data_IF_534756057122
#
_entry.id   IF_534756057122
#
_cell.length_a   1.000
_cell.length_b   1.000
_cell.length_c   1.000
_cell.angle_alpha   90.00
_cell.angle_beta   90.00
_cell.angle_gamma   90.00
#
_symmetry.space_group_name_H-M   'P 1'
#
loop_
_entity.id
_entity.type
_entity.pdbx_description
1 polymer ?
#
# COMPACT_ATOMS: atom_id res chain seq x y z
N UNK A 1 -5.91 -24.05 -76.24
CA UNK A 1 -5.16 -23.65 -75.59
C UNK A 1 -5.28 -22.92 -74.10
N UNK A 2 -4.05 -22.95 -73.31
CA UNK A 2 -3.87 -22.72 -71.88
C UNK A 2 -4.39 -24.03 -71.06
N UNK A 3 -3.53 -24.92 -70.59
CA UNK A 3 -3.05 -24.91 -69.24
C UNK A 3 -3.41 -24.40 -67.86
N UNK A 4 -3.88 -25.07 -66.55
CA UNK A 4 -2.38 -26.10 -65.98
C UNK A 4 -3.00 -26.53 -64.59
N UNK A 5 -2.44 -27.05 -63.91
CA UNK A 5 -2.20 -27.80 -63.04
C UNK A 5 -3.29 -28.45 -61.66
N UNK A 6 -3.23 -29.65 -61.39
CA UNK A 6 -2.37 -29.87 -60.29
C UNK A 6 -2.60 -29.12 -58.74
N UNK A 7 -3.45 -29.84 -57.74
CA UNK A 7 -2.78 -29.43 -56.06
C UNK A 7 -3.60 -29.99 -55.30
N UNK A 8 -2.83 -31.19 -54.48
CA UNK A 8 -3.34 -31.76 -53.50
C UNK A 8 -3.67 -30.40 -52.10
N UNK A 9 -5.16 -30.92 -52.18
CA UNK A 9 -5.44 -30.37 -50.29
C UNK A 9 -5.19 -31.08 -49.84
N UNK A 10 -4.07 -31.45 -48.71
CA UNK A 10 -3.53 -32.16 -47.47
C UNK A 10 -4.50 -31.26 -46.45
N UNK A 11 -5.07 -32.15 -45.26
CA UNK A 11 -5.96 -31.65 -44.26
C UNK A 11 -4.61 -31.59 -43.36
N UNK A 12 -4.53 -30.43 -42.59
CA UNK A 12 -3.95 -30.43 -41.39
C UNK A 12 -4.94 -29.49 -40.50
N UNK A 13 -5.46 -30.86 -39.82
CA UNK A 13 -6.35 -30.91 -38.26
C UNK A 13 -5.55 -30.00 -37.00
N UNK A 14 -6.06 -28.76 -37.37
CA UNK A 14 -5.43 -27.83 -36.13
C UNK A 14 -6.03 -27.90 -34.89
N UNK A 15 -5.85 -28.75 -33.94
CA UNK A 15 -6.40 -28.59 -32.41
C UNK A 15 -6.10 -27.36 -32.03
N UNK A 16 -6.60 -26.63 -31.89
CA UNK A 16 -6.75 -25.40 -31.54
C UNK A 16 -7.23 -25.61 -29.88
N UNK A 17 -5.96 -26.23 -29.53
CA UNK A 17 -6.42 -26.42 -27.25
C UNK A 17 -6.71 -24.87 -27.32
N UNK A 18 -7.67 -24.26 -26.39
CA UNK A 18 -8.40 -23.10 -26.28
C UNK A 18 -7.22 -23.35 -24.75
N UNK A 19 -6.41 -22.71 -24.52
CA UNK A 19 -6.11 -22.59 -23.16
C UNK A 19 -7.05 -21.02 -23.08
N UNK A 20 -7.95 -21.25 -22.02
CA UNK A 20 -8.50 -20.65 -21.13
C UNK A 20 -7.51 -20.05 -20.01
N UNK A 21 -6.08 -19.32 -20.24
CA UNK A 21 -6.24 -18.07 -19.11
C UNK A 21 -6.89 -17.64 -18.63
N UNK A 22 -7.29 -17.91 -17.55
CA UNK A 22 -8.39 -17.14 -16.48
C UNK A 22 -7.35 -15.98 -16.12
N UNK A 23 -7.29 -15.02 -16.83
CA UNK A 23 -6.42 -13.47 -16.24
C UNK A 23 -7.38 -13.39 -15.15
N UNK A 24 -7.31 -13.20 -14.09
CA UNK A 24 -7.84 -12.16 -13.02
C UNK A 24 -6.95 -11.08 -13.21
N UNK A 25 -7.61 -10.12 -13.21
CA UNK A 25 -7.57 -8.76 -13.17
C UNK A 25 -6.55 -8.74 -12.32
N UNK A 26 -5.80 -8.52 -12.32
CA UNK A 26 -4.93 -7.61 -11.68
C UNK A 26 -4.30 -6.28 -11.99
N UNK A 27 -5.93 -5.70 -11.49
CA UNK A 27 -6.07 -3.96 -11.47
C UNK A 27 -4.71 -3.24 -11.27
N UNK A 28 -3.94 -3.28 -11.88
CA UNK A 28 -2.92 -1.73 -11.64
C UNK A 28 -3.54 -0.98 -11.28
N UNK A 29 -2.34 -0.14 -10.28
CA UNK A 29 -2.99 1.19 -9.46
C UNK A 29 -2.76 2.05 -11.26
N UNK A 30 -3.65 2.84 -11.28
CA UNK A 30 -4.18 3.77 -12.45
C UNK A 30 -3.85 5.03 -11.92
N UNK A 31 -2.72 5.87 -12.18
CA UNK A 31 -2.62 7.38 -12.07
C UNK A 31 -3.78 7.94 -12.26
N UNK A 32 -4.66 8.98 -11.64
CA UNK A 32 -5.84 9.57 -12.00
C UNK A 32 -5.48 11.00 -13.10
N UNK A 33 -6.22 10.97 -13.92
CA UNK A 33 -5.57 11.93 -15.09
C UNK A 33 -6.46 13.14 -14.11
N UNK A 34 -5.19 14.03 -14.30
CA UNK A 34 -5.55 15.48 -13.44
C UNK A 34 -4.08 16.41 -12.89
N UNK A 35 -4.13 17.34 -12.35
CA UNK A 35 -3.07 18.24 -11.85
C UNK A 35 -3.94 18.29 -10.47
N UNK A 36 -3.32 17.06 -9.53
CA UNK A 36 -3.28 17.25 -8.24
C UNK A 36 -1.77 16.49 -7.92
N UNK A 37 -1.40 16.82 -6.61
CA UNK A 37 0.07 16.29 -5.83
C UNK A 37 -0.67 16.12 -4.51
N UNK A 38 -0.66 14.29 -4.40
CA UNK A 38 -0.32 13.77 -3.23
C UNK A 38 0.62 14.44 -1.88
N UNK A 39 0.24 15.36 -0.69
CA UNK A 39 1.38 15.55 0.10
C UNK A 39 1.24 14.80 1.63
N UNK A 40 2.46 14.75 2.03
CA UNK A 40 1.95 14.07 3.39
C UNK A 40 1.34 15.48 4.61
N UNK A 41 1.10 16.60 4.41
CA UNK A 41 0.21 17.00 4.52
C UNK A 41 -0.89 17.28 4.74
N UNK A 42 -1.42 16.39 3.45
CA UNK A 42 -3.19 16.05 3.68
C UNK A 42 -3.43 14.68 4.80
N UNK A 43 -1.98 14.18 4.91
CA UNK A 43 -2.53 13.69 6.80
C UNK A 43 -1.60 13.53 7.69
N UNK A 44 -2.20 14.19 8.46
CA UNK A 44 -1.06 14.45 9.88
C UNK A 44 -0.59 12.72 10.17
N UNK A 45 0.65 12.65 10.43
CA UNK A 45 1.72 10.92 10.31
C UNK A 45 1.53 10.08 9.55
N UNK A 46 1.26 10.92 8.34
CA UNK A 46 1.91 10.18 7.06
C UNK A 46 3.79 10.15 6.79
N UNK A 47 4.35 9.85 6.72
CA UNK A 47 5.56 10.05 5.87
C UNK A 47 5.69 9.90 4.64
N UNK A 48 4.80 9.01 3.97
CA UNK A 48 5.39 8.58 2.24
C UNK A 48 3.59 8.83 2.10
N UNK A 49 3.68 9.59 0.71
CA UNK A 49 2.38 9.87 -0.26
C UNK A 49 2.28 9.53 -1.55
N UNK A 50 1.24 8.57 -2.01
CA UNK A 50 1.29 7.60 -3.72
C UNK A 50 -0.37 8.07 -4.28
N UNK A 51 -0.58 8.71 -5.19
CA UNK A 51 -1.66 8.62 -5.47
C UNK A 51 -1.24 10.67 -6.10
N UNK A 52 -2.88 11.40 -6.65
CA UNK A 52 -4.32 10.31 -6.80
C UNK A 52 -4.19 9.22 -7.94
N UNK A 53 -4.76 8.03 -7.64
CA UNK A 53 -4.95 6.66 -8.12
C UNK A 53 -6.56 6.81 -8.53
N UNK A 54 -7.30 6.60 -9.99
CA UNK A 54 -7.94 6.65 -10.41
C UNK A 54 -8.87 4.68 -10.19
N UNK A 55 -9.94 4.96 -9.16
CA UNK A 55 -10.70 4.12 -8.91
C UNK A 55 -11.26 4.32 -7.22
N UNK A 56 -11.48 2.62 -7.25
CA UNK A 56 -11.82 2.39 -5.66
C UNK A 56 -10.75 1.40 -5.16
N UNK A 57 -10.58 1.32 -3.81
CA UNK A 57 -9.67 0.91 -3.00
C UNK A 57 -9.95 -0.33 -2.20
N UNK A 58 -11.20 -0.22 -1.97
CA UNK A 58 -11.96 -1.55 -1.95
C UNK A 58 -12.18 -2.71 -2.44
N UNK A 59 -11.86 -2.69 -4.04
CA UNK A 59 -11.87 -3.76 -5.30
C UNK A 59 -11.07 -3.91 -5.84
N UNK A 60 -9.91 -3.29 -5.68
CA UNK A 60 -8.73 -3.34 -6.16
C UNK A 60 -7.67 -4.09 -5.49
N UNK A 61 -6.63 -4.27 -6.18
CA UNK A 61 -5.01 -4.79 -5.48
C UNK A 61 -4.45 -3.59 -5.04
N UNK A 62 -3.90 -3.28 -4.09
CA UNK A 62 -2.99 -2.18 -3.79
C UNK A 62 -1.21 -2.52 -3.95
N UNK A 63 -1.06 -3.76 -4.29
CA UNK A 63 0.03 -4.15 -4.57
C UNK A 63 0.92 -3.29 -5.33
N UNK A 64 2.26 -3.34 -4.70
CA UNK A 64 3.28 -2.08 -5.30
C UNK A 64 3.08 -0.68 -4.64
N UNK A 65 1.62 -0.54 -4.00
CA UNK A 65 1.98 0.56 -3.68
C UNK A 65 2.92 0.88 -2.25
N UNK A 66 3.75 2.09 -2.21
CA UNK A 66 4.91 2.24 -1.40
C UNK A 66 6.28 1.37 -1.69
N UNK A 67 6.14 0.66 -3.15
CA UNK A 67 6.81 -0.92 -3.25
C UNK A 67 6.60 -2.04 -2.56
N UNK A 68 5.37 -2.23 -1.82
CA UNK A 68 5.07 -3.16 -0.58
C UNK A 68 3.88 -3.84 -1.75
N UNK A 69 3.29 -5.31 -1.31
CA UNK A 69 2.54 -5.96 -1.81
C UNK A 69 1.63 -6.31 -0.50
N UNK A 70 0.47 -7.03 -0.76
CA UNK A 70 0.11 -7.62 0.28
C UNK A 70 -0.93 -7.01 1.53
N UNK A 71 -1.13 -5.49 0.62
CA UNK A 71 -2.11 -4.78 1.71
C UNK A 71 -3.06 -5.37 2.08
N UNK A 72 -3.70 -5.76 2.91
CA UNK A 72 -4.82 -6.08 3.88
C UNK A 72 -5.97 -5.27 4.56
N UNK A 73 -6.99 -4.76 4.00
CA UNK A 73 -7.73 -3.97 4.72
C UNK A 73 -8.02 -4.75 6.75
N UNK A 74 -7.98 -3.58 7.46
CA UNK A 74 -8.27 -3.27 8.33
C UNK A 74 -9.91 -2.85 8.90
N UNK A 75 -9.76 -1.42 8.62
CA UNK A 75 -11.37 -1.12 8.69
C UNK A 75 -11.42 -0.16 8.21
N UNK A 76 -12.60 0.42 7.68
CA UNK A 76 -12.98 1.13 6.71
C UNK A 76 -14.26 1.69 7.50
N UNK A 77 -14.22 3.66 7.50
CA UNK A 77 -15.06 4.23 8.03
C UNK A 77 -15.73 5.29 7.02
N UNK A 78 -16.95 4.63 6.33
CA UNK A 78 -17.45 5.53 4.82
C UNK A 78 -18.95 6.06 5.61
N UNK A 79 -19.66 6.97 5.01
CA UNK A 79 -20.87 7.39 5.42
C UNK A 79 -21.90 6.31 4.75
N UNK A 80 -22.45 5.29 5.75
CA UNK A 80 -23.39 4.47 5.48
C UNK A 80 -24.82 4.67 5.92
N UNK A 81 -25.35 5.72 5.41
CA UNK A 81 -26.32 6.58 5.27
C UNK A 81 -28.09 5.19 5.25
N UNK A 82 -27.27 4.37 5.02
CA UNK A 82 -28.56 2.86 4.76
C UNK A 82 -28.39 1.67 5.74
N UNK A 83 -27.58 2.27 7.08
CA UNK A 83 -27.90 1.01 8.11
C UNK A 83 -27.45 1.80 9.04
N UNK A 84 -28.14 2.09 10.69
CA UNK A 84 -28.19 2.16 11.99
C UNK A 84 -27.35 2.64 12.49
N UNK A 85 -26.21 3.19 11.95
CA UNK A 85 -25.05 4.27 12.69
C UNK A 85 -26.10 5.21 12.98
N UNK A 86 -25.22 5.05 14.95
CA UNK A 86 -26.49 6.63 15.59
C UNK A 86 -25.76 7.88 14.92
N UNK A 87 -26.45 8.42 14.71
CA UNK A 87 -26.51 9.81 13.85
C UNK A 87 -26.44 10.67 14.82
N UNK A 88 -25.16 11.12 15.29
CA UNK A 88 -24.81 12.60 15.85
C UNK A 88 -24.76 13.55 14.46
N UNK A 89 -25.64 14.25 14.54
CA UNK A 89 -25.28 15.52 13.75
C UNK A 89 -24.19 15.54 12.18
N UNK A 90 -24.41 16.82 11.84
CA UNK A 90 -23.77 17.52 10.50
C UNK A 90 -22.11 17.41 10.69
N UNK A 91 -21.91 17.13 11.60
CA UNK A 91 -20.03 17.79 12.49
C UNK A 91 -19.98 15.95 12.87
N UNK A 92 -20.39 14.90 11.92
CA UNK A 92 -20.63 13.67 12.90
C UNK A 92 -18.77 13.09 12.81
N UNK A 93 -19.15 11.98 13.96
CA UNK A 93 -17.88 11.26 14.05
C UNK A 93 -18.26 10.04 13.87
N UNK A 94 -17.66 9.26 12.91
CA UNK A 94 -17.66 8.00 12.16
C UNK A 94 -17.03 7.04 12.59
N UNK A 95 -17.56 6.11 13.71
CA UNK A 95 -16.36 5.04 14.04
C UNK A 95 -16.41 3.62 13.56
N UNK A 96 -15.49 2.79 13.16
CA UNK A 96 -15.87 2.01 12.84
C UNK A 96 -14.63 0.49 13.42
N UNK A 97 -14.97 -0.56 13.89
CA UNK A 97 -13.52 -1.13 14.19
C UNK A 97 -13.54 -2.71 13.35
N UNK A 98 -12.39 -2.84 13.17
CA UNK A 98 -12.07 -4.04 12.40
C UNK A 98 -10.50 -4.34 12.77
N UNK A 99 -10.79 -6.15 12.52
CA UNK A 99 -9.49 -6.38 13.31
C UNK A 99 -9.03 -6.29 13.93
N UNK A 100 -10.09 -5.71 15.25
CA UNK A 100 -9.40 -5.12 16.68
C UNK A 100 -8.76 -3.74 16.57
N UNK A 101 -8.79 -3.21 15.56
CA UNK A 101 -8.40 -1.62 15.47
C UNK A 101 -10.00 -0.89 15.08
N UNK A 102 -9.65 0.21 15.89
CA UNK A 102 -10.69 0.90 15.70
C UNK A 102 -10.45 2.12 15.41
N UNK A 103 -11.14 2.90 14.18
CA UNK A 103 -10.81 4.43 13.24
C UNK A 103 -12.42 4.80 13.43
N UNK A 104 -11.88 6.25 14.09
CA UNK A 104 -12.80 7.16 14.05
C UNK A 104 -12.61 8.44 13.20
N UNK A 105 -13.30 8.85 12.52
CA UNK A 105 -13.10 9.84 11.14
C UNK A 105 -14.42 11.11 11.40
N UNK A 106 -14.09 12.51 11.79
CA UNK A 106 -14.88 13.20 11.78
C UNK A 106 -14.71 13.69 10.79
N UNK A 107 -16.16 14.23 10.09
CA UNK A 107 -16.58 15.25 8.70
C UNK A 107 -16.32 14.20 7.72
N UNK A 108 -16.58 12.86 7.58
CA UNK A 108 -17.09 11.70 6.51
C UNK A 108 -18.13 12.86 5.42
N UNK A 109 -17.62 12.84 4.41
CA UNK A 109 -18.09 13.97 3.24
C UNK A 109 -17.85 15.21 3.13
N UNK A 110 -17.09 15.87 4.15
CA UNK A 110 -16.36 16.60 4.25
C UNK A 110 -15.19 16.64 3.10
N UNK A 111 -14.40 18.09 3.26
CA UNK A 111 -12.96 18.22 2.37
C UNK A 111 -11.96 18.10 2.90
N UNK A 112 -12.24 17.96 4.36
CA UNK A 112 -10.95 18.45 5.46
C UNK A 112 -11.43 17.81 7.44
N UNK A 113 -10.92 17.23 8.10
CA UNK A 113 -11.38 16.89 9.33
C UNK A 113 -10.36 15.99 9.92
N UNK A 114 -10.59 15.35 10.90
CA UNK A 114 -10.01 15.04 11.81
C UNK A 114 -10.16 13.09 12.29
N UNK A 115 -9.00 12.56 12.33
CA UNK A 115 -9.12 11.21 12.70
C UNK A 115 -8.10 10.30 13.64
N UNK A 116 -8.58 9.20 14.09
CA UNK A 116 -8.37 8.92 15.10
C UNK A 116 -7.88 7.41 14.72
N UNK A 117 -7.07 6.43 15.75
CA UNK A 117 -6.92 5.38 15.17
C UNK A 117 -6.47 4.22 16.76
N UNK A 118 -7.17 3.42 17.10
CA UNK A 118 -6.47 2.64 18.23
C UNK A 118 -6.45 1.17 18.18
N UNK A 119 -5.85 0.00 18.58
CA UNK A 119 -5.43 -0.84 18.19
C UNK A 119 -4.31 -1.34 17.28
N UNK A 120 -3.62 -0.26 16.72
CA UNK A 120 -2.31 -0.33 16.03
C UNK A 120 -1.43 -1.47 16.78
N UNK A 121 -1.01 -2.24 15.81
CA UNK A 121 0.46 -3.13 15.84
C UNK A 121 1.38 -2.59 15.40
N UNK A 122 2.16 -1.87 15.44
CA UNK A 122 3.20 -1.30 14.50
C UNK A 122 4.57 -2.05 15.31
N UNK A 123 4.98 -3.15 15.78
CA UNK A 123 5.55 -3.86 15.89
C UNK A 123 5.84 -5.13 14.95
N UNK A 124 4.55 -5.39 14.47
CA UNK A 124 4.31 -6.27 13.77
C UNK A 124 3.89 -6.03 11.90
N UNK A 125 3.52 -5.41 11.77
CA UNK A 125 2.42 -4.61 10.68
C UNK A 125 3.25 -3.19 10.27
N UNK A 126 3.13 -2.86 8.57
CA UNK A 126 3.12 -1.58 8.17
C UNK A 126 1.81 -1.05 8.15
N UNK A 127 1.57 -0.33 8.39
CA UNK A 127 -0.39 0.79 7.88
C UNK A 127 0.00 1.81 7.04
N UNK A 128 -1.19 1.39 6.25
CA UNK A 128 -1.48 2.92 5.11
C UNK A 128 -3.37 3.23 5.52
N UNK A 129 -3.06 4.72 5.59
CA UNK A 129 -4.18 5.07 5.64
C UNK A 129 -4.61 5.48 3.90
N UNK A 130 -5.53 5.17 3.39
CA UNK A 130 -6.34 5.57 2.48
C UNK A 130 -7.60 6.56 2.29
N UNK A 131 -7.62 7.70 1.63
CA UNK A 131 -8.47 8.68 1.80
C UNK A 131 -9.34 8.49 0.23
N UNK A 132 -10.87 8.60 0.13
CA UNK A 132 -11.19 7.72 -0.84
C UNK A 132 -12.14 9.34 -1.26
N UNK A 133 -12.18 9.83 -2.23
CA UNK A 133 -13.35 10.84 -2.59
C UNK A 133 -13.11 10.93 -4.33
N UNK A 134 -15.08 11.32 -4.93
CA UNK A 134 -15.39 11.01 -5.85
C UNK A 134 -14.54 9.56 -6.81
N UNK A 135 -14.02 9.51 -7.78
CA UNK A 135 -13.46 8.56 -8.51
C UNK A 135 -11.65 8.38 -7.91
N UNK A 136 -11.29 8.99 -6.84
CA UNK A 136 -10.14 8.93 -6.93
C UNK A 136 -9.93 8.77 -5.44
N UNK A 137 -8.48 8.16 -5.30
CA UNK A 137 -8.11 8.05 -3.93
C UNK A 137 -6.59 8.70 -3.80
N UNK A 138 -6.14 8.42 -2.85
CA UNK A 138 -4.84 8.52 -2.38
C UNK A 138 -4.12 8.10 -1.07
N UNK A 139 -2.93 6.95 -1.40
CA UNK A 139 -2.67 6.70 0.14
C UNK A 139 -1.54 7.24 0.40
N UNK A 140 -1.06 6.86 1.70
CA UNK A 140 -0.72 7.58 3.04
C UNK A 140 0.25 6.39 3.77
N UNK A 141 1.46 6.39 3.69
CA UNK A 141 2.17 5.72 4.70
C UNK A 141 2.20 5.81 5.74
N UNK A 142 1.48 5.57 7.03
CA UNK A 142 1.91 6.22 8.47
C UNK A 142 3.28 5.82 8.73
N UNK A 143 3.82 7.08 10.09
CA UNK A 143 4.60 6.55 10.96
C UNK A 143 4.09 5.78 11.99
N UNK A 144 5.65 5.28 12.74
CA UNK A 144 5.12 4.25 13.85
C UNK A 144 4.78 5.33 14.76
N UNK A 145 3.73 4.43 15.41
CA UNK A 145 2.78 5.16 16.83
C UNK A 145 2.30 6.37 16.32
N UNK A 146 1.34 5.90 14.68
CA UNK A 146 0.47 7.49 14.57
C UNK A 146 -0.74 7.13 15.01
N UNK A 147 -1.85 7.40 15.61
CA UNK A 147 -2.86 7.21 16.49
C UNK A 147 -3.59 8.58 15.84
N UNK A 148 -3.58 9.41 14.84
CA UNK A 148 -4.50 10.31 15.02
C UNK A 148 -4.02 11.49 14.29
N UNK A 149 -4.72 12.71 13.82
CA UNK A 149 -4.71 13.95 13.46
C UNK A 149 -5.53 14.83 12.49
N UNK A 150 -5.18 15.55 11.85
CA UNK A 150 -5.67 15.97 10.69
C UNK A 150 -5.77 15.22 9.40
N UNK A 151 -7.06 15.34 8.52
CA UNK A 151 -6.82 15.26 7.08
C UNK A 151 -7.49 15.71 6.32
N UNK A 152 -7.13 16.11 4.94
CA UNK A 152 -7.67 16.65 3.67
C UNK A 152 -7.67 16.05 2.29
N UNK A 153 -8.68 16.62 1.77
CA UNK A 153 -9.03 15.64 0.27
C UNK A 153 -7.95 16.69 -0.99
N UNK A 154 -7.35 17.48 -0.70
CA UNK A 154 -6.56 18.20 -1.72
C UNK A 154 -5.71 17.44 -2.62
N UNK A 155 -5.18 16.40 -1.95
CA UNK A 155 -4.26 15.32 -2.79
C UNK A 155 -5.48 14.40 -3.72
N UNK A 156 -6.34 14.22 -3.74
CA UNK A 156 -7.62 13.91 -4.42
C UNK A 156 -8.36 14.47 -5.60
N UNK A 157 -8.99 14.03 -6.37
CA UNK A 157 -9.40 14.65 -7.68
C UNK A 157 -10.77 14.19 -7.37
N UNK A 158 -12.13 15.26 -7.46
CA UNK A 158 -13.19 15.14 -8.56
C UNK A 158 -13.37 14.54 -9.93
N UNK A 159 -15.00 13.34 -9.82
CA UNK A 159 -14.84 13.29 -10.98
C UNK A 159 -15.36 13.98 -12.32
N UNK A 160 -15.64 13.75 -13.57
CA UNK A 160 -15.96 14.63 -14.80
C UNK A 160 -15.02 15.26 -15.53
N UNK A 161 -15.12 16.17 -16.65
CA UNK A 161 -14.13 16.44 -17.67
C UNK A 161 -13.46 17.54 -17.24
N UNK A 162 -14.04 17.94 -16.04
CA UNK A 162 -12.84 19.06 -15.08
C UNK A 162 -12.85 18.56 -13.79
N UNK A 163 -12.05 17.43 -13.78
CA UNK A 163 -11.34 17.01 -12.28
C UNK A 163 -10.64 18.22 -11.41
N UNK A 164 -11.50 18.53 -10.29
CA UNK A 164 -10.76 19.23 -9.42
C UNK A 164 -10.51 18.99 -8.19
N UNK A 165 -9.58 19.36 -7.80
CA UNK A 165 -8.73 18.68 -6.16
C UNK A 165 -9.80 19.48 -5.16
N UNK A 166 -10.13 17.98 -3.70
CA UNK A 166 -10.66 18.20 -2.66
C UNK A 166 -12.10 17.90 -2.42
N UNK A 167 -12.45 16.53 -3.51
CA UNK A 167 -13.77 15.96 -3.48
C UNK A 167 -14.62 15.89 -1.80
N UNK A 168 -15.61 16.01 -1.42
CA UNK A 168 -15.89 15.55 -0.40
C UNK A 168 -15.85 14.14 -0.13
N UNK A 169 -14.82 13.79 1.38
CA UNK A 169 -14.36 12.13 1.51
C UNK A 169 -15.51 11.25 1.71
N UNK A 170 -15.71 10.29 0.87
CA UNK A 170 -16.72 8.92 0.60
C UNK A 170 -16.06 7.99 2.17
N UNK A 171 -14.59 7.59 1.87
CA UNK A 171 -14.50 6.84 3.08
C UNK A 171 -13.16 7.02 3.74
N UNK A 172 -12.59 6.32 4.26
CA UNK A 172 -11.17 6.37 5.23
C UNK A 172 -11.23 4.99 5.28
N UNK A 173 -9.99 4.14 4.77
CA UNK A 173 -9.63 2.58 4.95
C UNK A 173 -8.17 2.82 5.82
N UNK A 174 -8.13 1.78 6.86
CA UNK A 174 -6.99 1.45 6.94
C UNK A 174 -6.55 0.28 6.21
N UNK A 175 -5.32 -0.04 6.12
CA UNK A 175 -4.80 -1.15 5.30
C UNK A 175 -2.82 -1.71 6.14
N UNK A 176 -3.22 -2.75 6.35
CA UNK A 176 -2.17 -3.51 7.15
C UNK A 176 -1.53 -4.07 6.23
N UNK A 177 0.34 -4.30 6.45
CA UNK A 177 1.16 -5.68 5.56
C UNK A 177 1.80 -5.78 6.65
N UNK A 178 2.45 -7.26 6.82
CA UNK A 178 3.08 -7.47 7.67
C UNK A 178 4.41 -6.85 7.79
N UNK A 179 5.15 -6.27 8.73
CA UNK A 179 6.03 -5.34 9.02
C UNK A 179 7.63 -5.83 8.26
N UNK A 180 8.41 -5.13 7.29
CA UNK A 180 9.87 -5.60 7.01
C UNK A 180 10.39 -5.75 8.65
N UNK A 181 10.78 -6.46 9.34
CA UNK A 181 11.12 -6.37 10.61
C UNK A 181 12.56 -5.87 10.90
N UNK A 182 12.62 -4.54 11.06
CA UNK A 182 13.53 -4.01 11.51
C UNK A 182 15.04 -5.08 12.48
N UNK A 183 16.36 -5.68 11.75
CA UNK A 183 16.95 -6.58 12.51
C UNK A 183 17.13 -5.57 14.06
N UNK A 184 16.63 -6.35 15.12
CA UNK A 184 16.84 -5.74 16.44
C UNK A 184 18.29 -5.18 16.62
N UNK A 185 18.72 -4.02 17.41
CA UNK A 185 20.55 -3.26 17.59
C UNK A 185 20.78 -4.62 18.01
N UNK A 186 20.16 -5.39 18.52
CA UNK A 186 21.21 -6.43 19.62
C UNK A 186 21.98 -7.42 18.14
N UNK A 187 21.36 -7.89 16.81
CA UNK A 187 21.56 -8.54 16.07
C UNK A 187 22.91 -7.72 15.21
N UNK A 188 22.75 -6.25 15.04
CA UNK A 188 24.11 -5.66 14.34
C UNK A 188 25.51 -5.25 15.28
N UNK A 189 24.78 -5.52 16.76
CA UNK A 189 26.00 -5.65 17.78
C UNK A 189 26.76 -6.73 17.67
N UNK A 190 25.61 -7.73 17.23
CA UNK A 190 26.35 -9.52 16.93
C UNK A 190 26.77 -9.31 16.18
N UNK A 191 26.44 -9.44 14.79
CA UNK A 191 27.47 -9.22 13.96
C UNK A 191 28.74 -8.54 14.07
N UNK A 192 28.58 -7.20 14.47
CA UNK A 192 29.73 -6.26 14.73
C UNK A 192 30.52 -6.66 15.41
N UNK A 193 30.30 -7.70 16.73
CA UNK A 193 31.41 -8.45 17.53
C UNK A 193 32.15 -9.37 16.47
N UNK A 194 30.97 -10.31 16.05
CA UNK A 194 31.92 -11.60 15.43
C UNK A 194 32.66 -11.24 14.13
N UNK A 195 32.79 -9.90 13.54
CA UNK A 195 33.65 -9.54 12.83
C UNK A 195 35.05 -9.02 13.66
N UNK A 196 34.81 -8.39 14.30
CA UNK A 196 35.90 -8.00 15.19
C UNK A 196 36.87 -8.91 15.86
N UNK A 197 35.73 -10.52 16.56
CA UNK A 197 36.49 -11.07 16.81
C UNK A 197 37.18 -11.92 15.96
N UNK A 198 36.30 -12.32 14.96
CA UNK A 198 37.32 -13.08 13.48
C UNK A 198 38.47 -12.43 13.04
N UNK A 199 38.50 -11.65 13.12
CA UNK A 199 39.76 -10.50 12.35
C UNK A 199 40.94 -10.75 13.30
N UNK A 200 40.25 -10.43 14.55
CA UNK A 200 41.48 -10.22 15.79
C UNK A 200 41.88 -11.73 16.03
N UNK A 201 41.72 -12.59 16.31
CA UNK A 201 41.81 -14.15 16.10
C UNK A 201 42.79 -14.61 14.87
N UNK A 202 42.05 -14.25 13.61
CA UNK A 202 43.00 -13.98 12.32
C UNK A 202 44.53 -13.63 11.95
N UNK A 203 44.48 -12.43 12.78
CA UNK A 203 45.95 -11.75 13.16
C UNK A 203 46.83 -12.52 13.78
N UNK A 204 45.88 -13.20 15.12
CA UNK A 204 46.82 -14.05 16.19
C UNK A 204 47.33 -14.91 15.63
N UNK A 205 46.59 -15.81 14.86
CA UNK A 205 47.27 -17.07 13.92
C UNK A 205 48.47 -16.55 13.05
N UNK A 206 47.99 -15.53 12.20
CA UNK A 206 49.04 -14.99 11.16
C UNK A 206 50.97 -14.77 11.94
N UNK A 207 50.78 -14.38 12.92
CA UNK A 207 51.71 -13.86 13.58
C UNK A 207 52.73 -15.11 14.80
N UNK A 208 51.87 -16.24 14.81
CA UNK A 208 52.25 -17.21 15.45
C UNK A 208 52.84 -18.09 14.76
N UNK A 209 52.56 -18.42 12.86
CA UNK A 209 52.86 -18.69 11.94
C UNK A 209 54.40 -18.14 11.43
N UNK A 210 54.49 -17.03 11.46
CA UNK A 210 55.85 -16.60 11.21
C UNK A 210 56.85 -16.49 12.23
N UNK A 211 56.20 -16.66 13.42
CA UNK A 211 57.80 -17.00 14.12
C UNK A 211 57.83 -18.20 14.14
N UNK A 212 57.72 -19.31 13.94
CA UNK A 212 58.06 -20.72 13.76
C UNK A 212 58.90 -21.18 12.77
N UNK A 213 58.92 -19.92 11.56
CA UNK A 213 60.08 -20.02 10.34
C UNK A 213 61.27 -19.62 10.49
N UNK A 214 61.69 -19.11 11.11
CA UNK A 214 62.75 -17.93 11.62
C UNK A 214 63.45 -19.16 12.87
N UNK A 215 63.23 -20.20 13.38
CA UNK A 215 63.97 -21.44 14.61
C UNK A 215 64.39 -22.42 13.55
#
# INVERSE_FOLDING_TARGET
MKKVLSTLVGASVLATGGISLSATDVGALTLANGTTTCSISNLDGATHCEGAYAGNDSNQSLDGLFGINGWTEVVKTEDDTNEGNVFDSMDGSWSNTGMGVTLTVNTIGGTSGTWSATGLDYSNYDYVAVLKGGPTFSAYKLADFTIGGNWDTSGILTGGQNPQPSPGLSHFTLYKTPGTAVPEPLTILGAGAAISFGTAFKRKLGKAKKSNEKA
#
